data_IF_320019647955
#
_entry.id   IF_320019647955
#
_cell.length_a   1.000
_cell.length_b   1.000
_cell.length_c   1.000
_cell.angle_alpha   90.00
_cell.angle_beta   90.00
_cell.angle_gamma   90.00
#
_symmetry.space_group_name_H-M   'P 1'
#
loop_
_entity.id
_entity.type
_entity.pdbx_description
1 polymer ?
#
# COMPACT_ATOMS: atom_id res chain seq x y z
N UNK A 1 14.41 9.58 16.88
CA UNK A 1 13.26 10.26 15.38
C UNK A 1 12.05 9.62 15.81
N UNK A 2 10.84 11.13 15.79
CA UNK A 2 9.73 10.80 15.83
C UNK A 2 9.25 9.61 14.87
N UNK A 3 8.71 8.67 15.32
CA UNK A 3 8.05 7.65 14.41
C UNK A 3 6.64 8.30 13.80
N UNK A 4 7.19 8.80 12.49
CA UNK A 4 6.09 9.51 11.32
C UNK A 4 5.07 8.46 11.46
N UNK A 5 3.86 8.99 12.05
CA UNK A 5 2.76 8.14 11.71
C UNK A 5 2.03 8.61 10.39
N UNK A 6 2.42 9.05 9.38
CA UNK A 6 1.69 9.60 8.16
C UNK A 6 1.58 8.07 7.18
N UNK A 7 0.93 7.42 6.91
CA UNK A 7 0.68 6.08 5.65
C UNK A 7 0.69 6.33 4.61
N UNK A 8 1.79 6.26 4.07
CA UNK A 8 2.57 6.87 2.69
C UNK A 8 2.58 5.38 1.98
N UNK A 9 1.41 4.58 1.85
CA UNK A 9 1.22 3.00 1.15
C UNK A 9 1.28 3.06 0.03
N UNK A 10 1.88 2.21 -0.81
CA UNK A 10 1.03 2.55 -2.74
C UNK A 10 -0.51 2.51 -3.16
N UNK A 11 -0.87 1.51 -2.13
CA UNK A 11 -2.05 0.68 -2.28
C UNK A 11 -3.32 1.85 -2.10
N UNK A 12 -2.92 3.03 -1.41
CA UNK A 12 -3.87 4.43 -1.50
C UNK A 12 -3.42 4.89 -2.91
N UNK A 13 -2.45 5.05 -3.43
CA UNK A 13 -1.90 6.02 -4.73
C UNK A 13 -2.83 4.63 -5.91
N UNK A 14 -3.13 3.22 -5.47
CA UNK A 14 -4.02 2.19 -6.34
C UNK A 14 -5.12 2.77 -6.09
N UNK A 15 -5.44 3.01 -5.15
CA UNK A 15 -6.90 3.37 -5.20
C UNK A 15 -7.44 4.96 -5.57
N UNK A 16 -6.67 5.75 -5.28
CA UNK A 16 -6.72 7.11 -5.96
C UNK A 16 -6.82 6.74 -7.81
N UNK A 17 -6.02 5.90 -8.44
CA UNK A 17 -5.80 5.90 -9.42
C UNK A 17 -7.12 5.27 -10.04
N UNK A 18 -7.06 4.14 -9.24
CA UNK A 18 -8.89 3.60 -9.87
C UNK A 18 -9.97 4.50 -9.32
N UNK A 19 -9.69 5.23 -8.62
CA UNK A 19 -11.37 6.80 -8.57
C UNK A 19 -11.34 7.32 -9.95
N UNK A 20 -9.81 7.75 -10.28
CA UNK A 20 -9.88 8.89 -11.37
C UNK A 20 -10.09 7.73 -12.80
N UNK A 21 -9.70 6.52 -12.89
CA UNK A 21 -10.42 5.78 -14.39
C UNK A 21 -11.64 6.10 -13.89
N UNK A 22 -12.49 5.80 -12.88
CA UNK A 22 -13.68 6.04 -12.76
C UNK A 22 -14.91 7.27 -12.87
N UNK A 23 -13.64 8.29 -12.84
CA UNK A 23 -14.04 9.83 -13.56
C UNK A 23 -14.29 10.16 -15.04
N UNK A 24 -13.04 9.22 -15.54
CA UNK A 24 -12.88 9.36 -16.97
C UNK A 24 -14.14 8.38 -17.77
N UNK A 25 -14.53 7.46 -16.84
CA UNK A 25 -15.79 6.73 -17.52
C UNK A 25 -16.95 7.11 -17.13
N UNK A 26 -17.19 8.25 -16.81
CA UNK A 26 -18.38 8.55 -16.38
C UNK A 26 -18.24 9.73 -17.39
N UNK A 27 -17.04 10.16 -17.59
CA UNK A 27 -17.39 11.84 -18.69
C UNK A 27 -16.85 10.85 -20.03
N UNK A 28 -16.97 9.41 -20.32
CA UNK A 28 -16.39 8.26 -21.68
C UNK A 28 -18.15 8.57 -21.94
N UNK A 29 -19.01 7.90 -21.01
CA UNK A 29 -20.62 7.90 -21.19
C UNK A 29 -20.95 9.06 -21.15
N UNK A 30 -21.08 10.29 -21.45
CA UNK A 30 -21.57 11.10 -21.61
C UNK A 30 -21.00 11.85 -23.10
N UNK A 31 -19.76 11.69 -23.15
CA UNK A 31 -19.10 11.99 -25.00
C UNK A 31 -19.29 10.81 -25.66
N UNK A 32 -19.96 9.68 -25.43
CA UNK A 32 -20.69 8.69 -26.01
C UNK A 32 -21.99 8.85 -26.25
N UNK A 33 -22.54 9.91 -25.95
CA UNK A 33 -23.71 10.45 -26.53
C UNK A 33 -23.78 11.81 -27.61
N UNK A 34 -23.06 12.15 -27.61
CA UNK A 34 -22.82 13.53 -28.44
C UNK A 34 -22.45 12.84 -30.14
N UNK A 35 -23.11 13.33 -30.75
CA UNK A 35 -23.35 12.92 -32.09
C UNK A 35 -21.79 13.14 -32.89
N UNK A 36 -21.09 12.35 -33.52
CA UNK A 36 -19.95 12.53 -33.94
C UNK A 36 -20.30 12.73 -35.75
N UNK A 37 -19.52 13.81 -36.16
CA UNK A 37 -19.43 14.61 -37.58
C UNK A 37 -17.62 14.18 -37.93
N UNK A 38 -17.49 13.33 -38.82
CA UNK A 38 -16.53 13.29 -39.68
C UNK A 38 -16.60 14.00 -40.99
N UNK A 39 -15.65 14.29 -41.64
CA UNK A 39 -15.48 15.03 -43.13
C UNK A 39 -14.39 13.40 -43.63
N UNK A 40 -15.35 12.83 -45.01
CA UNK A 40 -14.38 12.25 -45.74
C UNK A 40 -13.51 12.61 -47.33
N UNK A 41 -12.86 12.22 -47.84
CA UNK A 41 -12.32 12.31 -49.09
C UNK A 41 -11.76 10.96 -49.83
N UNK A 42 -12.39 10.60 -50.58
CA UNK A 42 -11.92 9.23 -51.32
C UNK A 42 -11.71 9.50 -52.52
N UNK A 43 -10.38 8.94 -53.10
CA UNK A 43 -10.48 9.12 -54.49
C UNK A 43 -9.98 7.53 -55.28
N UNK A 44 -10.10 7.60 -56.58
CA UNK A 44 -9.82 6.61 -57.16
C UNK A 44 -9.80 6.34 -58.18
N UNK A 45 -9.07 5.44 -58.98
CA UNK A 45 -9.06 5.20 -60.63
C UNK A 45 -9.44 3.70 -61.02
N UNK A 46 -10.10 3.80 -61.61
CA UNK A 46 -11.56 2.11 -62.00
C UNK A 46 -11.70 2.30 -63.66
N UNK A 47 -12.34 1.23 -63.97
CA UNK A 47 -13.35 0.92 -64.97
C UNK A 47 -14.45 -0.10 -64.33
N UNK A 48 -15.69 0.62 -64.75
CA UNK A 48 -15.98 1.79 -64.74
C UNK A 48 -15.82 2.58 -63.68
N UNK A 49 -15.48 4.22 -63.78
CA UNK A 49 -15.70 5.11 -63.00
C UNK A 49 -17.02 5.32 -61.86
N UNK A 50 -17.30 6.92 -61.82
CA UNK A 50 -18.52 6.79 -61.45
C UNK A 50 -19.83 6.73 -62.63
N UNK A 51 -19.24 6.47 -63.50
CA UNK A 51 -20.01 6.47 -64.47
C UNK A 51 -20.56 5.00 -64.66
N UNK A 52 -21.91 4.40 -64.53
CA UNK A 52 -21.56 3.27 -65.25
C UNK A 52 -21.92 3.15 -66.21
N UNK A 53 -22.56 3.55 -67.14
CA UNK A 53 -22.60 3.62 -68.86
C UNK A 53 -21.18 4.03 -69.79
N UNK A 54 -19.92 4.40 -68.99
CA UNK A 54 -19.21 4.82 -69.93
C UNK A 54 -17.97 3.49 -69.51
N UNK A 55 -17.25 3.01 -69.87
CA UNK A 55 -16.49 1.36 -69.89
C UNK A 55 -14.89 2.10 -70.54
N UNK A 56 -14.73 3.44 -69.74
CA UNK A 56 -13.32 3.52 -69.83
C UNK A 56 -12.35 3.58 -68.42
N UNK A 57 -11.51 3.92 -68.31
CA UNK A 57 -10.51 4.13 -66.91
C UNK A 57 -10.86 5.40 -66.72
N UNK A 58 -10.87 5.42 -65.51
CA UNK A 58 -11.35 7.08 -65.43
C UNK A 58 -10.94 7.35 -63.81
N UNK A 59 -10.28 8.60 -63.62
CA UNK A 59 -10.06 8.82 -61.86
C UNK A 59 -11.35 9.50 -61.34
N UNK A 60 -11.57 9.12 -59.82
CA UNK A 60 -13.07 9.45 -59.52
C UNK A 60 -12.77 9.97 -57.97
N UNK A 61 -13.28 11.05 -57.72
CA UNK A 61 -13.31 11.32 -56.26
C UNK A 61 -14.45 11.54 -55.47
N UNK A 62 -15.03 11.18 -54.60
CA UNK A 62 -16.07 11.43 -53.52
C UNK A 62 -16.08 12.04 -52.29
N UNK A 63 -15.97 12.95 -52.05
CA UNK A 63 -16.34 13.80 -50.39
C UNK A 63 -17.11 14.15 -49.75
N UNK A 64 -17.02 13.77 -48.21
CA UNK A 64 -19.04 14.21 -48.17
C UNK A 64 -18.67 14.10 -46.73
N UNK A 65 -19.78 14.54 -45.88
CA UNK A 65 -19.74 14.76 -44.34
C UNK A 65 -20.64 13.61 -43.83
N UNK A 66 -20.41 12.87 -42.70
CA UNK A 66 -20.98 11.96 -42.09
C UNK A 66 -21.36 12.05 -40.23
N UNK A 67 -22.32 12.22 -40.45
CA UNK A 67 -22.72 12.34 -39.34
C UNK A 67 -23.46 10.85 -38.56
N UNK A 68 -22.89 10.81 -37.17
CA UNK A 68 -23.33 9.33 -36.83
C UNK A 68 -23.92 9.89 -35.38
N UNK A 69 -24.78 9.47 -34.71
CA UNK A 69 -25.52 9.06 -33.59
C UNK A 69 -25.96 7.80 -33.05
N UNK A 70 -25.84 7.63 -31.78
CA UNK A 70 -26.07 6.50 -31.30
C UNK A 70 -27.29 6.81 -30.20
N UNK A 71 -28.17 7.10 -30.50
CA UNK A 71 -29.13 7.19 -29.44
C UNK A 71 -29.89 5.78 -28.80
N UNK A 72 -29.52 5.12 -29.04
CA UNK A 72 -29.86 4.00 -28.02
C UNK A 72 -29.18 4.05 -26.78
N UNK A 73 -27.71 4.74 -26.47
CA UNK A 73 -27.22 5.24 -25.12
C UNK A 73 -27.82 6.08 -24.12
N UNK A 74 -28.78 6.76 -24.61
CA UNK A 74 -29.88 7.52 -23.85
C UNK A 74 -30.33 6.30 -22.97
N UNK A 75 -31.17 5.36 -23.69
CA UNK A 75 -31.78 4.40 -22.59
C UNK A 75 -31.05 3.62 -21.46
N UNK A 76 -29.89 3.80 -21.60
CA UNK A 76 -28.62 2.79 -20.96
C UNK A 76 -27.61 4.09 -19.61
N UNK A 77 -27.93 5.35 -20.44
CA UNK A 77 -27.60 6.34 -19.13
C UNK A 77 -27.27 6.27 -18.45
N UNK A 78 -28.80 6.55 -17.16
CA UNK A 78 -29.20 6.38 -16.10
C UNK A 78 -28.69 5.55 -15.47
N UNK A 79 -29.08 4.19 -15.46
CA UNK A 79 -27.75 2.97 -15.13
C UNK A 79 -26.63 2.94 -15.33
N UNK A 80 -25.90 3.30 -16.40
CA UNK A 80 -24.52 3.33 -16.75
C UNK A 80 -23.62 4.13 -15.62
N UNK A 81 -24.23 5.65 -15.83
CA UNK A 81 -23.77 6.65 -14.58
C UNK A 81 -24.22 5.69 -12.97
N UNK A 82 -25.29 5.50 -12.64
CA UNK A 82 -25.14 4.58 -11.17
C UNK A 82 -24.32 3.67 -11.09
N UNK A 83 -24.29 2.73 -12.09
CA UNK A 83 -23.09 2.25 -11.51
C UNK A 83 -21.48 2.45 -11.38
N UNK A 84 -21.50 3.11 -12.31
CA UNK A 84 -19.75 4.12 -12.00
C UNK A 84 -20.21 4.85 -10.27
N UNK A 85 -21.26 5.58 -10.40
CA UNK A 85 -21.20 6.00 -8.87
C UNK A 85 -21.41 5.02 -7.65
N UNK A 86 -22.09 3.92 -7.75
CA UNK A 86 -22.08 3.29 -7.24
C UNK A 86 -20.24 2.38 -6.83
N UNK A 87 -19.90 2.42 -7.51
CA UNK A 87 -18.09 1.41 -8.02
C UNK A 87 -17.48 2.62 -7.22
N UNK A 88 -17.71 3.53 -7.62
CA UNK A 88 -16.55 5.35 -6.46
C UNK A 88 -17.58 4.96 -5.59
N UNK A 89 -18.50 4.73 -5.11
CA UNK A 89 -18.56 4.87 -3.86
C UNK A 89 -17.65 3.61 -2.94
N UNK A 90 -17.85 2.51 -3.40
CA UNK A 90 -17.16 1.29 -3.20
C UNK A 90 -16.24 1.70 -2.65
N UNK A 91 -15.05 2.15 -4.01
CA UNK A 91 -13.81 2.79 -4.16
C UNK A 91 -13.82 3.70 -2.34
N UNK A 92 -14.15 4.70 -2.26
CA UNK A 92 -14.09 5.23 -1.23
C UNK A 92 -14.35 4.43 0.48
N UNK A 93 -15.63 3.73 0.38
CA UNK A 93 -15.39 2.76 1.57
C UNK A 93 -13.97 1.25 1.71
N UNK A 94 -13.79 1.25 0.64
CA UNK A 94 -12.40 0.29 0.41
C UNK A 94 -11.20 1.38 0.79
N UNK A 95 -10.97 2.70 0.72
CA UNK A 95 -10.23 3.81 0.99
C UNK A 95 -9.94 3.73 2.75
N UNK A 96 -11.56 3.96 3.19
CA UNK A 96 -11.64 4.01 4.57
C UNK A 96 -11.36 2.87 5.17
N UNK A 97 -11.54 1.95 5.05
CA UNK A 97 -11.32 0.59 5.49
C UNK A 97 -10.17 -0.04 5.74
N UNK A 98 -9.20 0.39 4.36
CA UNK A 98 -7.86 0.18 4.21
C UNK A 98 -7.40 0.99 5.59
N UNK A 99 -7.49 2.52 5.80
CA UNK A 99 -6.41 3.21 6.58
C UNK A 99 -7.22 3.05 8.21
N UNK A 100 -8.03 3.17 8.34
CA UNK A 100 -9.11 2.08 9.49
C UNK A 100 -7.92 1.16 10.07
N UNK A 101 -7.83 0.42 9.66
CA UNK A 101 -7.34 -1.47 9.11
C UNK A 101 -5.87 -0.83 9.88
N UNK A 102 -4.90 0.01 9.06
CA UNK A 102 -3.92 0.26 8.87
C UNK A 102 -3.31 0.92 10.11
N UNK A 103 -4.66 2.16 10.70
CA UNK A 103 -4.17 2.98 11.89
C UNK A 103 -4.55 2.10 12.84
N UNK A 104 -4.98 0.93 13.07
CA UNK A 104 -5.50 0.27 14.49
C UNK A 104 -3.97 -0.94 14.29
N UNK A 105 -3.34 -1.09 13.36
CA UNK A 105 -2.52 -2.13 13.26
C UNK A 105 -1.04 -1.22 13.85
N UNK A 106 -0.61 0.37 13.31
CA UNK A 106 -0.30 0.95 13.88
C UNK A 106 0.17 1.22 15.03
N UNK A 107 -1.28 1.45 15.50
CA UNK A 107 -1.70 1.68 17.22
C UNK A 107 -0.96 0.31 17.97
N UNK A 108 -1.58 -0.82 17.24
CA UNK A 108 -1.11 -2.34 17.98
C UNK A 108 0.89 -2.41 17.74
N UNK A 109 1.49 -2.33 16.98
CA UNK A 109 2.79 -2.03 16.67
C UNK A 109 3.40 -1.00 17.76
N UNK A 110 2.94 0.18 17.52
CA UNK A 110 3.35 1.35 18.66
C UNK A 110 3.31 0.68 19.51
N UNK A 111 2.35 -0.39 20.83
CA UNK A 111 2.57 -0.23 21.69
C UNK A 111 3.16 -1.65 22.05
N UNK A 112 3.34 -2.15 21.16
CA UNK A 112 4.16 -3.35 21.17
C UNK A 112 5.57 -2.98 21.09
N UNK A 113 6.01 -1.88 20.33
CA UNK A 113 7.23 -1.18 20.60
C UNK A 113 7.72 -0.45 22.03
N UNK A 114 6.52 0.04 22.68
CA UNK A 114 6.89 0.53 24.04
C UNK A 114 6.70 -0.25 24.95
N UNK A 115 6.19 -1.62 24.76
CA UNK A 115 6.26 -2.64 25.72
C UNK A 115 7.67 -3.67 25.82
N UNK A 116 8.09 -3.22 24.48
CA UNK A 116 9.58 -3.91 24.44
C UNK A 116 10.83 -2.89 25.05
N UNK A 117 10.40 -1.68 24.79
CA UNK A 117 11.45 -0.48 24.96
C UNK A 117 11.27 -0.29 26.83
N UNK A 118 9.83 -0.58 27.43
CA UNK A 118 10.10 -0.86 28.44
C UNK A 118 10.81 -1.88 29.43
N UNK A 119 10.33 -3.29 28.76
CA UNK A 119 11.11 -4.35 29.07
C UNK A 119 12.70 -4.29 29.08
N UNK A 120 13.53 -3.50 28.01
CA UNK A 120 15.11 -3.24 27.79
C UNK A 120 15.47 -2.73 28.74
N UNK A 121 14.29 -1.33 29.67
CA UNK A 121 14.93 -0.69 30.04
C UNK A 121 15.35 -1.74 31.71
N UNK A 122 14.17 -2.73 32.43
CA UNK A 122 13.90 -3.43 33.61
C UNK A 122 15.32 -4.43 33.05
N UNK A 123 15.67 -5.17 31.90
CA UNK A 123 16.73 -5.85 31.68
C UNK A 123 18.21 -5.38 32.15
N UNK A 124 18.51 -3.97 31.71
CA UNK A 124 19.43 -3.29 32.02
C UNK A 124 19.69 -2.95 34.13
N UNK A 125 18.38 -2.59 34.27
CA UNK A 125 18.40 -2.98 35.93
C UNK A 125 18.26 -4.36 36.42
N UNK A 126 18.30 -5.17 36.24
CA UNK A 126 18.21 -7.37 36.21
C UNK A 126 20.23 -7.29 36.06
N UNK A 127 20.69 -6.95 34.99
CA UNK A 127 22.02 -6.91 34.63
C UNK A 127 22.76 -6.67 35.64
N UNK A 128 22.57 -5.39 36.06
CA UNK A 128 22.91 -4.79 37.31
C UNK A 128 23.14 -5.33 38.33
N UNK A 129 21.95 -5.61 38.56
CA UNK A 129 22.14 -6.37 39.96
C UNK A 129 22.82 -8.18 40.03
N UNK A 130 22.68 -8.27 39.32
CA UNK A 130 23.06 -9.74 38.78
C UNK A 130 24.51 -9.96 38.75
N UNK A 131 24.95 -8.73 38.34
CA UNK A 131 26.39 -8.19 38.31
C UNK A 131 26.79 -7.99 39.73
N UNK A 132 26.30 -7.28 40.27
CA UNK A 132 26.54 -6.96 41.86
C UNK A 132 26.25 -8.59 42.83
N UNK A 133 25.70 -9.19 42.26
CA UNK A 133 24.85 -10.74 43.11
C UNK A 133 26.32 -10.96 42.54
N UNK A 134 26.83 -11.16 41.40
CA UNK A 134 27.92 -12.41 40.90
C UNK A 134 29.08 -11.73 41.61
N UNK A 135 29.41 -10.41 41.74
CA UNK A 135 30.54 -10.03 43.06
C UNK A 135 30.81 -10.14 43.90
N UNK A 136 29.97 -10.33 44.91
CA UNK A 136 29.36 -10.56 46.27
C UNK A 136 29.83 -11.76 46.25
N UNK A 137 29.22 -12.97 45.27
CA UNK A 137 29.59 -14.50 45.07
C UNK A 137 31.38 -14.95 45.48
N UNK A 138 31.26 -14.08 44.28
CA UNK A 138 32.81 -13.80 44.27
C UNK A 138 34.04 -13.49 45.63
N UNK A 139 33.30 -12.67 46.29
CA UNK A 139 34.31 -12.38 47.76
C UNK A 139 33.53 -13.66 48.74
N UNK A 140 32.59 -13.67 48.66
CA UNK A 140 32.45 -15.09 49.53
C UNK A 140 33.04 -16.38 49.13
N UNK A 141 33.31 -16.60 47.97
CA UNK A 141 34.00 -17.33 47.40
C UNK A 141 35.43 -17.33 47.84
N UNK A 142 36.13 -16.47 47.75
CA UNK A 142 37.63 -15.85 48.23
C UNK A 142 37.42 -16.54 50.04
N UNK A 143 36.53 -16.10 50.61
CA UNK A 143 36.19 -16.33 52.00
C UNK A 143 36.18 -17.57 52.48
N UNK A 144 36.02 -18.77 51.28
CA UNK A 144 35.34 -19.84 51.67
C UNK A 144 33.86 -20.41 52.16
N UNK A 145 32.74 -19.18 52.17
CA UNK A 145 31.94 -18.89 52.40
C UNK A 145 30.81 -19.91 51.67
N UNK A 146 31.09 -19.64 50.51
CA UNK A 146 30.35 -20.39 49.27
C UNK A 146 31.15 -21.53 48.72
N UNK A 147 30.33 -22.45 47.55
CA UNK A 147 31.29 -23.03 46.78
C UNK A 147 31.78 -23.08 45.20
N UNK A 148 32.48 -23.52 44.54
CA UNK A 148 32.88 -23.10 43.27
C UNK A 148 31.12 -22.99 42.77
N UNK A 149 30.48 -24.27 42.72
CA UNK A 149 29.32 -24.35 42.12
C UNK A 149 28.10 -22.97 42.03
N UNK A 150 28.38 -22.57 43.35
CA UNK A 150 27.39 -21.56 43.46
C UNK A 150 27.71 -20.41 42.88
N UNK A 151 28.97 -20.09 42.80
CA UNK A 151 29.58 -18.75 41.88
C UNK A 151 29.31 -19.60 40.48
N UNK A 152 29.32 -20.36 40.06
CA UNK A 152 29.41 -20.72 38.63
C UNK A 152 27.59 -20.60 38.47
N UNK A 153 26.36 -20.81 39.54
CA UNK A 153 25.40 -20.37 39.41
C UNK A 153 24.99 -19.02 39.27
N UNK A 154 25.37 -18.32 40.08
CA UNK A 154 25.37 -16.61 39.98
C UNK A 154 26.43 -16.08 38.39
N UNK A 155 27.35 -16.93 37.46
CA UNK A 155 27.74 -16.88 36.52
C UNK A 155 26.93 -16.78 35.23
N UNK A 156 26.65 -17.96 35.58
CA UNK A 156 25.48 -18.27 34.53
C UNK A 156 24.06 -17.51 34.53
N UNK A 157 23.36 -17.12 35.92
CA UNK A 157 22.21 -16.50 35.87
C UNK A 157 22.68 -14.84 35.46
N UNK A 158 23.73 -14.22 35.62
CA UNK A 158 24.25 -13.13 34.79
C UNK A 158 24.11 -13.03 33.63
N UNK A 159 24.75 -14.57 32.60
CA UNK A 159 24.85 -14.09 31.30
C UNK A 159 23.80 -14.51 30.73
N UNK A 160 22.39 -15.22 31.59
CA UNK A 160 21.06 -15.48 30.99
C UNK A 160 20.02 -14.22 31.01
N UNK A 161 20.54 -13.41 31.80
CA UNK A 161 20.10 -11.99 31.86
C UNK A 161 20.67 -11.10 30.90
N UNK A 162 21.76 -11.69 30.75
CA UNK A 162 22.48 -10.91 29.09
C UNK A 162 21.71 -11.02 28.05
N UNK A 163 21.58 -12.12 27.85
CA UNK A 163 20.89 -13.25 26.63
C UNK A 163 19.81 -12.72 26.64
N UNK A 164 19.26 -12.72 27.43
CA UNK A 164 17.14 -12.17 27.48
C UNK A 164 17.71 -10.59 26.55
N UNK A 165 17.89 -9.59 27.46
CA UNK A 165 18.49 -8.50 26.84
C UNK A 165 19.21 -8.08 25.65
N UNK A 166 19.83 -8.83 25.19
CA UNK A 166 20.00 -8.79 24.08
C UNK A 166 18.93 -9.18 22.55
N UNK A 167 18.17 -10.27 23.05
CA UNK A 167 17.06 -10.98 22.69
C UNK A 167 16.03 -9.73 22.57
N UNK A 168 15.47 -8.94 23.51
CA UNK A 168 14.48 -8.10 23.57
C UNK A 168 15.24 -6.80 22.47
N UNK A 169 16.44 -6.44 22.69
CA UNK A 169 17.04 -5.41 21.88
C UNK A 169 16.65 -5.86 20.34
N UNK A 170 16.79 -7.10 19.72
CA UNK A 170 16.64 -7.77 18.64
C UNK A 170 15.55 -7.59 17.90
N UNK A 171 14.30 -7.74 19.06
CA UNK A 171 12.57 -7.74 18.96
C UNK A 171 12.06 -6.07 19.10
N UNK A 172 12.58 -5.51 19.69
CA UNK A 172 12.61 -4.28 19.12
C UNK A 172 12.93 -3.38 18.28
N UNK A 173 14.15 -3.70 17.17
CA UNK A 173 14.50 -3.47 15.93
C UNK A 173 13.86 -4.14 15.22
N UNK A 174 13.40 -5.20 15.29
CA UNK A 174 12.19 -5.76 14.57
C UNK A 174 10.91 -5.18 14.73
N UNK A 175 10.32 -5.10 15.46
CA UNK A 175 9.18 -4.03 16.14
C UNK A 175 9.01 -2.52 15.27
N UNK A 176 10.02 -2.29 15.23
CA UNK A 176 10.58 -0.52 14.76
C UNK A 176 10.56 -0.72 13.38
N UNK A 177 11.11 -2.14 12.81
CA UNK A 177 11.40 -2.21 11.27
C UNK A 177 9.28 -2.77 10.58
N UNK A 178 9.04 -3.35 11.40
CA UNK A 178 7.65 -3.72 11.22
C UNK A 178 6.39 -2.60 10.93
N UNK A 179 7.25 -1.39 12.06
CA UNK A 179 6.16 -0.22 12.23
C UNK A 179 6.56 0.83 10.82
N UNK A 180 8.00 0.92 10.73
CA UNK A 180 8.23 1.10 9.34
C UNK A 180 7.63 0.86 7.95
N UNK A 181 8.19 -0.41 8.07
CA UNK A 181 7.03 -0.96 6.93
C UNK A 181 5.83 -0.87 6.24
N UNK A 182 5.02 -0.93 7.77
CA UNK A 182 3.62 -0.74 7.69
C UNK A 182 3.16 0.63 7.28
N UNK A 183 3.92 1.40 7.41
CA UNK A 183 3.95 3.08 7.14
C UNK A 183 4.61 3.45 5.51
N UNK A 184 5.67 2.80 5.33
CA UNK A 184 6.09 2.56 4.02
C UNK A 184 7.07 3.99 3.81
N UNK A 185 7.32 4.32 5.67
CA UNK A 185 8.37 5.50 5.86
C UNK A 185 9.98 4.92 6.19
N UNK A 186 10.75 5.32 4.79
CA UNK A 186 12.05 4.95 4.96
C UNK A 186 12.96 5.52 5.81
#
# INVERSE_FOLDING_TARGET
>A
NSLSGEINRPELKALDAKSYLLELQNKQITSGLMPRIGAFVQGGYGRPGLNMLEDSFDPFYVAGVRLSWNMGKLYTLKNDRRKVATTLQQGEVQREAFLSNTSLELMQQKTEIQKISDLMKADDEIIRLRTSIKKAAEVKLENGVISVTDLIREINAEDMAKQTAAAHRIQHLNAVYNYMYTTNNE
#
